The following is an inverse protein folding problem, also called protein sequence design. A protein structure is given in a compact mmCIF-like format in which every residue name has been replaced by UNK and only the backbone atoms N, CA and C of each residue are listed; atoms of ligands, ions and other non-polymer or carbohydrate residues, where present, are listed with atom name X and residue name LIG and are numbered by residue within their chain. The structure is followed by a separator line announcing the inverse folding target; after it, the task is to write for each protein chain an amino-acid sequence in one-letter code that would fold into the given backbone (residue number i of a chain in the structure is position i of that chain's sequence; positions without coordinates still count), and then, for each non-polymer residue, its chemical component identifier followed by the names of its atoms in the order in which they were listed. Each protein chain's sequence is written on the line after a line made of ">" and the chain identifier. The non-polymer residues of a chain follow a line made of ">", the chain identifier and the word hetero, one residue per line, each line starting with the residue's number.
data_IF_693036667657
#
_entry.id   IF_693036667657
#
_cell.length_a   1.000
_cell.length_b   1.000
_cell.length_c   1.000
_cell.angle_alpha   90.00
_cell.angle_beta   90.00
_cell.angle_gamma   90.00
#
_symmetry.space_group_name_H-M   'P 1'
#
loop_
_entity.id
_entity.type
_entity.pdbx_description
1 polymer ?
#
# COMPACT_ATOMS: atom_id res chain seq x y z
N UNK A 1 -56.65 -38.65 1.18
CA UNK A 1 -56.32 -37.82 0.71
C UNK A 1 -55.09 -37.65 1.27
N UNK A 2 -53.70 -37.33 1.09
CA UNK A 2 -52.80 -37.11 1.83
C UNK A 2 -52.39 -35.67 1.21
N UNK A 3 -52.03 -34.30 1.88
CA UNK A 3 -51.21 -33.46 1.35
C UNK A 3 -50.20 -32.73 2.49
N UNK A 4 -49.34 -33.16 3.31
CA UNK A 4 -48.61 -32.68 3.68
C UNK A 4 -47.70 -31.75 3.06
N UNK A 5 -47.65 -31.01 3.57
CA UNK A 5 -46.06 -29.77 2.83
C UNK A 5 -45.50 -28.86 4.21
N UNK A 6 -44.29 -29.73 4.85
CA UNK A 6 -43.96 -28.87 5.84
C UNK A 6 -42.66 -28.16 4.88
N UNK A 7 -42.39 -26.81 5.16
CA UNK A 7 -41.69 -26.11 3.90
C UNK A 7 -40.81 -25.29 5.19
N UNK A 8 -39.44 -26.40 5.66
CA UNK A 8 -38.61 -26.19 6.50
C UNK A 8 -37.67 -24.66 5.45
N UNK A 9 -37.70 -23.57 6.13
CA UNK A 9 -37.18 -22.38 5.34
C UNK A 9 -35.72 -22.78 5.30
N UNK A 10 -34.69 -22.90 4.31
CA UNK A 10 -33.03 -22.78 4.27
C UNK A 10 -32.41 -21.97 4.90
N UNK A 11 -32.29 -21.73 5.94
CA UNK A 11 -31.05 -20.56 6.52
C UNK A 11 -29.67 -20.88 5.28
N UNK A 12 -30.39 -20.02 4.06
CA UNK A 12 -28.85 -19.50 3.24
C UNK A 12 -27.41 -19.06 4.11
N UNK A 13 -26.59 -19.64 4.93
CA UNK A 13 -25.85 -19.32 5.49
C UNK A 13 -24.98 -18.75 4.46
N UNK A 14 -24.77 -17.53 4.27
CA UNK A 14 -23.72 -16.97 3.15
C UNK A 14 -22.03 -17.21 3.65
N UNK A 15 -21.84 -18.19 3.22
CA UNK A 15 -20.43 -18.50 3.14
C UNK A 15 -19.62 -17.43 2.42
N UNK A 16 -19.22 -16.72 3.20
CA UNK A 16 -18.18 -15.71 3.09
C UNK A 16 -16.67 -16.18 2.44
N UNK A 17 -16.15 -16.57 1.52
CA UNK A 17 -15.15 -17.19 1.34
C UNK A 17 -13.97 -15.92 1.41
N UNK A 18 -13.44 -15.07 2.17
CA UNK A 18 -12.23 -14.51 2.52
C UNK A 18 -11.21 -14.72 0.92
N UNK A 19 -10.76 -14.59 0.04
CA UNK A 19 -9.84 -14.77 -1.04
C UNK A 19 -8.69 -13.68 -0.56
N UNK A 20 -7.31 -14.46 0.16
CA UNK A 20 -6.18 -13.68 0.64
C UNK A 20 -5.17 -13.88 -0.51
N UNK A 21 -4.78 -13.18 -1.50
CA UNK A 21 -3.78 -13.72 -2.26
C UNK A 21 -2.73 -12.98 -3.01
N UNK A 22 -2.69 -11.86 -2.29
CA UNK A 22 -2.13 -10.19 -2.65
C UNK A 22 -1.10 -10.34 -1.78
N UNK A 23 0.52 -9.98 -1.85
CA UNK A 23 1.83 -10.17 -1.20
C UNK A 23 2.18 -8.79 -1.31
N UNK A 24 2.53 -7.88 -0.50
CA UNK A 24 3.03 -6.71 -0.54
C UNK A 24 4.37 -7.12 -0.79
N UNK A 25 5.36 -6.22 -1.87
CA UNK A 25 6.73 -6.31 -2.55
C UNK A 25 7.78 -5.24 -1.87
N UNK A 26 8.71 -5.19 -1.63
CA UNK A 26 9.77 -3.84 -1.58
C UNK A 26 10.69 -4.02 -2.37
N UNK A 27 10.68 -2.95 -2.65
CA UNK A 27 11.70 -2.37 -3.91
C UNK A 27 13.08 -1.49 -3.57
N UNK A 28 14.45 -1.05 -3.14
CA UNK A 28 15.66 -0.93 -2.77
C UNK A 28 15.90 0.30 -4.21
N UNK A 29 15.79 1.48 -3.90
CA UNK A 29 16.35 2.12 -5.49
C UNK A 29 17.76 3.34 -4.82
N UNK A 30 18.56 2.81 -4.89
CA UNK A 30 20.09 3.75 -5.24
C UNK A 30 20.32 4.74 -5.62
N UNK A 31 18.92 5.37 -5.73
CA UNK A 31 19.15 6.79 -6.32
C UNK A 31 18.45 7.89 -5.34
N UNK A 32 19.63 8.95 -5.02
CA UNK A 32 19.66 10.12 -4.28
C UNK A 32 18.66 11.20 -4.79
N UNK A 33 17.69 10.95 -4.39
CA UNK A 33 15.97 11.83 -5.12
C UNK A 33 15.55 12.94 -4.08
N UNK A 34 14.81 14.07 -4.10
CA UNK A 34 13.78 14.23 -3.09
C UNK A 34 12.78 13.84 -2.95
N UNK A 35 12.13 13.79 -1.51
CA UNK A 35 11.20 12.86 -1.28
C UNK A 35 9.83 12.57 -2.19
N UNK A 36 9.19 13.69 -3.13
CA UNK A 36 8.78 13.94 -4.30
C UNK A 36 9.51 13.56 -5.58
N UNK A 37 10.44 13.38 -5.64
CA UNK A 37 11.24 12.73 -6.71
C UNK A 37 11.16 11.62 -6.51
N UNK A 38 11.34 10.91 -5.46
CA UNK A 38 11.44 9.50 -5.50
C UNK A 38 9.91 8.82 -5.66
N UNK A 39 8.90 9.76 -4.96
CA UNK A 39 7.43 9.57 -5.07
C UNK A 39 7.48 8.92 -6.78
N UNK A 40 7.57 10.16 -7.61
CA UNK A 40 7.18 9.98 -8.87
C UNK A 40 8.11 8.45 -9.46
N UNK A 41 9.24 8.52 -9.14
CA UNK A 41 9.91 7.40 -9.78
C UNK A 41 9.02 5.96 -9.44
N UNK A 42 8.99 5.91 -8.17
CA UNK A 42 8.16 4.90 -7.86
C UNK A 42 6.95 4.57 -8.30
N UNK A 43 5.99 5.62 -8.64
CA UNK A 43 4.77 5.84 -9.45
C UNK A 43 5.01 5.04 -10.92
N UNK A 44 6.10 5.83 -11.97
CA UNK A 44 6.59 5.41 -12.53
C UNK A 44 7.23 3.69 -13.12
N UNK A 45 7.28 3.17 -12.37
CA UNK A 45 7.97 1.67 -12.02
C UNK A 45 6.99 0.96 -11.08
N UNK A 46 6.70 0.92 -10.52
CA UNK A 46 6.00 0.34 -9.34
C UNK A 46 4.94 0.96 -9.19
N UNK A 47 4.11 0.86 -7.78
CA UNK A 47 2.67 1.63 -7.27
C UNK A 47 2.77 2.78 -6.86
N UNK A 48 3.95 3.00 -5.53
CA UNK A 48 4.21 4.21 -4.60
C UNK A 48 5.41 3.70 -4.15
N UNK A 49 5.45 5.00 -3.26
CA UNK A 49 6.52 4.44 -2.17
C UNK A 49 6.10 4.00 -1.37
N UNK A 50 6.88 2.92 -0.73
CA UNK A 50 6.96 1.89 0.42
C UNK A 50 5.98 2.57 1.77
N UNK A 51 4.66 1.58 2.22
CA UNK A 51 4.26 1.80 3.23
C UNK A 51 4.92 1.03 4.17
N UNK A 52 4.77 1.01 5.17
CA UNK A 52 4.95 0.28 6.58
C UNK A 52 3.35 0.17 7.28
N UNK A 53 3.58 -1.07 7.82
CA UNK A 53 2.02 -1.77 8.38
C UNK A 53 2.39 -2.38 9.52
N UNK A 54 3.82 -2.55 9.82
CA UNK A 54 4.23 -3.20 11.21
C UNK A 54 6.32 -2.55 11.57
N UNK A 55 6.64 -3.05 12.60
CA UNK A 55 7.85 -3.18 12.84
C UNK A 55 8.76 -4.03 11.87
N UNK A 56 8.18 -5.17 11.97
CA UNK A 56 8.36 -6.14 10.67
C UNK A 56 9.35 -5.66 9.98
N UNK A 57 8.19 -4.74 8.89
CA UNK A 57 8.56 -4.49 7.27
C UNK A 57 9.88 -3.18 7.66
N UNK A 58 9.88 -2.37 8.80
CA UNK A 58 10.72 -1.27 8.80
C UNK A 58 12.07 -2.05 9.48
N UNK A 59 12.18 -2.93 10.68
CA UNK A 59 12.98 -3.71 10.47
C UNK A 59 14.12 -4.65 8.95
N UNK A 60 13.57 -5.03 8.37
CA UNK A 60 13.31 -5.77 7.26
C UNK A 60 14.44 -4.60 6.06
N UNK A 61 14.21 -3.16 6.36
CA UNK A 61 14.76 -2.22 4.95
C UNK A 61 16.50 -1.79 5.53
N UNK A 62 16.21 -2.23 7.38
CA UNK A 62 17.63 -2.02 7.96
C UNK A 62 18.35 -2.97 7.52
N UNK A 63 17.81 -4.68 7.92
CA UNK A 63 18.67 -5.52 7.24
C UNK A 63 19.08 -5.81 5.87
N UNK A 64 18.55 -5.49 4.97
CA UNK A 64 18.87 -5.54 3.67
C UNK A 64 19.94 -4.58 3.39
N UNK A 65 19.75 -3.50 4.15
CA UNK A 65 20.44 -2.40 3.64
C UNK A 65 21.80 -2.46 4.55
N UNK A 66 21.73 -3.35 5.48
CA UNK A 66 23.10 -3.54 6.62
C UNK A 66 24.15 -5.29 5.61
N UNK A 67 22.92 -5.97 5.63
CA UNK A 67 23.71 -7.25 4.75
C UNK A 67 23.60 -6.73 3.27
N UNK A 68 23.47 -6.41 2.04
CA UNK A 68 23.22 -6.34 0.81
C UNK A 68 24.46 -5.10 0.34
N UNK A 69 24.12 -4.29 1.29
CA UNK A 69 24.80 -2.63 1.25
C UNK A 69 25.90 -2.62 1.20
N UNK A 70 25.82 -2.80 2.71
CA UNK A 70 26.69 -2.29 3.77
C UNK A 70 26.24 -1.07 4.08
N UNK A 71 25.29 -0.46 4.05
CA UNK A 71 24.84 1.10 4.13
C UNK A 71 24.12 1.10 5.31
N UNK A 72 24.39 2.52 6.47
CA UNK A 72 23.73 3.14 7.04
C UNK A 72 23.41 4.39 6.71
N UNK A 73 22.22 4.36 6.34
CA UNK A 73 21.39 6.04 6.39
C UNK A 73 19.96 6.25 6.45
N UNK A 74 19.14 7.55 5.83
CA UNK A 74 17.66 7.57 5.97
C UNK A 74 17.48 7.20 4.54
N UNK A 75 17.03 6.25 4.00
CA UNK A 75 15.83 6.06 2.96
C UNK A 75 14.42 6.43 2.81
N UNK A 76 13.59 7.31 1.83
CA UNK A 76 12.93 7.69 2.06
C UNK A 76 11.90 6.34 1.78
N UNK A 77 10.26 6.50 2.18
CA UNK A 77 9.33 5.84 2.49
C UNK A 77 7.70 6.62 1.75
N UNK A 78 6.61 6.04 1.93
CA UNK A 78 5.98 7.16 1.44
C UNK A 78 5.01 8.02 2.94
N UNK A 79 5.61 8.34 4.08
CA UNK A 79 4.95 8.42 4.64
C UNK A 79 5.47 10.14 5.13
N UNK A 80 4.08 11.23 4.98
CA UNK A 80 4.33 12.25 4.89
C UNK A 80 3.32 13.00 5.84
N UNK A 81 3.57 14.52 5.75
CA UNK A 81 2.56 15.48 6.05
C UNK A 81 2.49 16.49 5.74
N UNK A 82 0.86 16.92 5.43
CA UNK A 82 0.81 18.55 4.73
C UNK A 82 1.26 19.33 5.85
N UNK A 83 2.02 20.63 5.18
CA UNK A 83 2.70 21.62 5.85
C UNK A 83 1.03 22.31 6.71
N UNK A 84 0.00 22.42 6.01
CA UNK A 84 -1.03 23.22 6.39
C UNK A 84 -2.00 22.00 7.44
N UNK A 85 -1.74 21.17 7.51
CA UNK A 85 -1.96 20.45 8.64
C UNK A 85 -0.96 19.42 9.30
N UNK A 86 -0.99 20.37 10.07
CA UNK A 86 0.29 19.35 11.14
C UNK A 86 -0.29 17.92 12.02
N UNK A 87 -1.83 18.09 11.96
CA UNK A 87 -2.10 16.67 12.64
C UNK A 87 -1.87 15.18 12.57
N UNK A 88 -2.17 15.09 11.24
CA UNK A 88 -2.23 13.60 10.54
C UNK A 88 -0.82 13.61 9.78
N UNK A 89 -0.09 12.63 9.92
CA UNK A 89 0.68 12.11 9.32
C UNK A 89 -0.18 11.10 7.76
N UNK A 90 -0.25 11.06 6.69
CA UNK A 90 -0.71 10.46 5.65
C UNK A 90 0.46 9.44 4.56
N UNK A 91 0.12 8.49 4.40
CA UNK A 91 1.03 7.49 3.30
C UNK A 91 0.77 7.81 1.84
N UNK A 92 1.32 8.68 0.86
CA UNK A 92 1.73 8.94 -0.27
C UNK A 92 0.47 8.47 -1.28
N UNK A 93 0.10 7.34 -1.24
CA UNK A 93 -1.59 6.89 -1.88
C UNK A 93 -2.83 7.74 -1.03
N UNK A 94 -2.42 8.68 0.08
CA UNK A 94 -3.32 9.32 0.68
C UNK A 94 -4.16 8.60 1.55
N UNK A 95 -3.93 7.85 2.32
CA UNK A 95 -4.60 7.01 3.25
C UNK A 95 -3.36 7.93 4.85
N UNK A 96 -4.33 7.88 5.77
CA UNK A 96 -3.88 8.15 7.17
C UNK A 96 -3.66 7.00 7.42
N UNK A 97 -1.58 6.72 8.20
CA UNK A 97 -1.04 6.08 8.69
C UNK A 97 -1.46 6.06 10.44
N UNK A 98 -1.61 4.59 10.21
CA UNK A 98 -1.81 4.06 11.55
C UNK A 98 -0.78 3.38 12.44
N UNK A 99 -0.02 3.32 11.75
CA UNK A 99 1.67 2.83 12.33
C UNK A 99 2.39 3.73 12.12
N UNK A 100 3.49 3.65 13.34
CA UNK A 100 4.52 5.13 13.50
C UNK A 100 5.53 4.25 14.21
N UNK A 101 6.51 4.04 13.90
CA UNK A 101 7.77 3.83 14.64
C UNK A 101 9.22 5.31 15.06
N UNK A 102 8.85 5.57 15.85
CA UNK A 102 9.82 6.67 15.36
C UNK A 102 11.13 6.50 15.74
N UNK A 103 11.70 6.95 15.78
CA UNK A 103 13.10 7.10 16.25
C UNK A 103 13.07 7.81 17.63
N UNK A 104 14.21 7.51 18.49
CA UNK A 104 13.56 8.40 19.94
C UNK A 104 13.99 10.02 19.92
N UNK A 105 12.84 10.30 20.15
CA UNK A 105 12.61 12.03 20.31
C UNK A 105 12.44 12.64 18.70
N UNK A 106 11.65 11.74 18.23
CA UNK A 106 11.13 12.20 16.61
C UNK A 106 9.43 11.89 16.93
N UNK A 107 8.76 12.60 15.81
CA UNK A 107 9.08 13.47 15.19
C UNK A 107 9.16 14.72 16.50
N UNK A 108 10.41 15.79 15.86
CA UNK A 108 10.94 16.82 16.76
C UNK A 108 10.75 18.36 16.05
N UNK A 109 10.11 18.42 14.73
CA UNK A 109 9.55 19.67 14.20
C UNK A 109 10.46 21.04 14.24
N UNK A 110 11.86 20.68 14.65
CA UNK A 110 12.55 21.66 14.86
C UNK A 110 12.79 22.60 13.63
N UNK A 111 12.51 22.24 12.56
CA UNK A 111 12.78 23.10 11.10
C UNK A 111 11.73 23.00 10.42
N UNK A 112 11.23 24.36 9.53
CA UNK A 112 10.10 24.44 9.19
C UNK A 112 10.16 23.13 8.02
N UNK A 113 8.97 22.77 7.36
CA UNK A 113 9.23 21.75 6.28
C UNK A 113 9.61 19.81 6.31
N UNK A 114 9.98 20.11 8.00
CA UNK A 114 10.22 18.40 7.83
C UNK A 114 9.21 17.61 7.70
N UNK A 115 8.35 17.45 6.67
CA UNK A 115 6.96 17.06 6.54
C UNK A 115 7.26 15.60 5.71
N UNK A 116 8.76 14.94 5.31
CA UNK A 116 8.65 13.67 4.80
C UNK A 116 9.47 12.57 5.69
N UNK A 117 9.71 11.68 5.71
CA UNK A 117 9.89 10.64 6.28
C UNK A 117 10.95 9.58 6.05
N UNK A 118 11.71 9.42 6.22
CA UNK A 118 12.60 8.18 5.90
C UNK A 118 12.97 6.88 7.15
N UNK A 119 13.26 6.01 6.52
CA UNK A 119 13.67 4.95 7.64
C UNK A 119 15.70 4.85 8.03
N UNK A 120 15.91 4.64 9.20
CA UNK A 120 17.22 4.60 9.64
C UNK A 120 17.23 3.81 10.31
N UNK A 121 17.99 2.38 10.28
CA UNK A 121 18.31 1.74 11.13
C UNK A 121 17.12 0.92 12.23
N UNK A 122 15.94 1.11 11.20
CA UNK A 122 14.70 0.15 11.81
C UNK A 122 13.90 1.17 11.93
N UNK A 123 13.83 2.41 12.31
CA UNK A 123 13.16 3.54 12.78
C UNK A 123 12.59 4.52 12.10
N UNK A 124 11.48 4.89 12.19
CA UNK A 124 10.93 6.26 11.65
C UNK A 124 11.46 7.69 11.33
N UNK A 125 12.11 8.35 11.25
CA UNK A 125 12.35 9.50 11.17
C UNK A 125 12.07 10.82 9.96
N UNK A 126 11.29 12.00 10.97
CA UNK A 126 11.42 13.01 9.90
C UNK A 126 12.26 14.20 9.29
N UNK A 127 12.37 14.74 8.07
CA UNK A 127 13.18 14.77 7.42
C UNK A 127 13.19 16.04 6.34
N UNK A 128 14.05 16.52 6.37
CA UNK A 128 13.28 18.35 5.05
C UNK A 128 13.02 17.42 3.82
N UNK A 129 12.11 17.26 3.14
CA UNK A 129 11.69 16.85 2.09
C UNK A 129 12.78 16.96 0.65
N UNK A 130 13.30 18.23 0.83
CA UNK A 130 14.47 18.40 0.03
C UNK A 130 16.00 17.69 -0.25
N UNK A 131 15.78 17.30 1.04
CA UNK A 131 16.73 16.32 1.21
C UNK A 131 16.64 15.24 -0.01
N UNK A 132 18.46 14.94 0.04
CA UNK A 132 18.30 13.85 -1.27
C UNK A 132 18.66 12.36 -0.74
N UNK A 133 17.89 11.15 -0.53
CA UNK A 133 18.15 10.04 -0.26
C UNK A 133 17.48 8.82 -1.46
N UNK A 134 18.06 7.63 -0.95
CA UNK A 134 17.78 6.41 -1.40
C UNK A 134 16.80 6.00 -0.88
N UNK A 135 16.07 5.19 -1.61
CA UNK A 135 14.25 5.65 -1.51
C UNK A 135 13.88 3.57 -1.41
N UNK A 136 12.48 3.47 -1.38
CA UNK A 136 12.07 2.34 -1.44
C UNK A 136 10.74 2.47 -1.83
N UNK A 137 10.33 1.42 -2.99
CA UNK A 137 9.26 1.38 -3.41
C UNK A 137 8.69 0.10 -2.82
N UNK A 138 7.40 0.24 -3.82
CA UNK A 138 5.94 -0.93 -3.25
C UNK A 138 5.22 -1.30 -4.56
N UNK A 139 5.06 -2.99 -4.73
CA UNK A 139 4.21 -3.07 -5.60
C UNK A 139 3.75 -4.23 -4.70
N UNK A 140 2.48 -4.82 -5.41
CA UNK A 140 1.90 -5.74 -5.20
C UNK A 140 1.77 -6.99 -6.23
N UNK A 141 1.96 -8.18 -5.63
CA UNK A 141 2.02 -9.06 -6.14
C UNK A 141 0.85 -10.14 -6.11
N UNK A 142 0.50 -11.08 -6.58
CA UNK A 142 -0.29 -12.53 -6.70
C UNK A 142 0.47 -13.77 -6.04
N UNK A 143 -0.12 -13.91 -4.99
CA UNK A 143 1.36 -15.37 -4.31
C UNK A 143 0.92 -16.43 -5.30
N UNK A 144 1.81 -16.91 -5.83
CA UNK A 144 2.28 -18.09 -6.52
C UNK A 144 1.56 -19.40 -5.95
N UNK A 145 0.37 -19.93 -6.32
CA UNK A 145 -0.52 -21.32 -5.99
C UNK A 145 -2.05 -20.96 -5.71
N UNK A 146 -2.09 -20.04 -6.07
CA UNK A 146 -3.95 -19.42 -5.51
C UNK A 146 -3.98 -18.58 -7.02
N UNK A 147 -4.78 -20.12 -7.79
CA UNK A 147 -5.51 -19.41 -9.15
C UNK A 147 -6.63 -17.93 -8.69
N UNK A 148 -6.56 -16.88 -8.96
CA UNK A 148 -7.50 -16.25 -9.06
C UNK A 148 -8.70 -16.99 -9.56
N UNK A 149 -10.26 -17.40 -8.58
CA UNK A 149 -11.37 -17.16 -9.37
C UNK A 149 -11.54 -16.63 -8.88
N UNK A 150 -12.16 -15.60 -9.87
CA UNK A 150 -13.12 -14.20 -10.30
C UNK A 150 -14.30 -14.92 -9.73
N UNK A 151 -15.19 -15.23 -8.77
CA UNK A 151 -16.49 -15.55 -8.50
C UNK A 151 -17.32 -14.43 -8.90
N UNK A 152 -17.56 -14.23 -10.43
CA UNK A 152 -18.87 -13.97 -10.72
C UNK A 152 -20.39 -14.30 -10.63
N UNK A 153 -21.25 -14.19 -9.32
CA UNK A 153 -22.27 -15.04 -10.30
C UNK A 153 -23.61 -14.26 -9.05
N UNK A 154 -24.07 -13.10 -10.55
CA UNK A 154 -25.95 -13.91 -10.68
C UNK A 154 -25.98 -13.61 -11.36
N UNK A 155 -26.77 -14.90 -11.79
CA UNK A 155 -27.21 -15.40 -13.19
C UNK A 155 -28.43 -15.42 -13.44
N UNK A 156 -29.34 -13.91 -13.30
CA UNK A 156 -30.36 -14.08 -13.98
C UNK A 156 -30.87 -12.36 -14.38
N UNK A 157 -31.30 -12.90 -15.68
CA UNK A 157 -31.91 -11.36 -16.71
C UNK A 157 -30.42 -10.43 -16.97
N UNK A 158 -30.10 -11.06 -18.42
CA UNK A 158 -29.05 -10.51 -18.79
C UNK A 158 -28.60 -8.79 -18.86
N UNK A 159 -27.69 -8.09 -18.20
CA UNK A 159 -27.01 -7.37 -18.56
C UNK A 159 -25.99 -7.20 -17.66
N UNK A 160 -24.83 -6.91 -18.38
CA UNK A 160 -23.49 -6.71 -17.37
C UNK A 160 -22.67 -5.41 -17.18
N UNK A 161 -22.69 -5.20 -16.10
CA UNK A 161 -22.25 -4.20 -15.28
C UNK A 161 -21.41 -4.79 -13.85
N UNK A 162 -20.19 -4.41 -14.50
CA UNK A 162 -18.87 -4.69 -13.29
C UNK A 162 -19.05 -3.45 -12.38
N UNK A 163 -19.83 -4.10 -11.13
CA UNK A 163 -19.61 -3.17 -10.25
C UNK A 163 -18.33 -3.28 -9.31
N UNK A 164 -16.77 -2.75 -9.15
CA UNK A 164 -15.95 -3.15 -8.68
C UNK A 164 -15.66 -2.34 -7.38
N UNK A 165 -15.09 -3.36 -6.57
CA UNK A 165 -14.96 -3.32 -5.42
C UNK A 165 -14.40 -1.65 -4.72
N UNK A 166 -15.20 -1.25 -3.75
CA UNK A 166 -14.92 0.02 -3.04
C UNK A 166 -13.47 -0.04 -3.00
N UNK A 167 -12.66 -1.13 -2.13
CA UNK A 167 -11.60 -1.47 -2.00
C UNK A 167 -10.79 -1.97 -2.77
N UNK A 168 -10.81 -2.15 -4.06
CA UNK A 168 -9.45 -2.12 -5.33
C UNK A 168 -10.05 -1.02 -5.81
N UNK A 169 -11.17 -0.29 -6.09
CA UNK A 169 -10.95 0.95 -6.88
C UNK A 169 -9.91 2.01 -5.58
N UNK A 170 -9.99 2.29 -4.49
CA UNK A 170 -9.39 2.51 -3.84
C UNK A 170 -7.31 2.32 -3.87
N UNK A 171 -7.75 1.23 -3.93
CA UNK A 171 -6.11 1.00 -4.12
C UNK A 171 -5.44 1.06 -5.49
N UNK A 172 -6.13 0.78 -6.39
CA UNK A 172 -5.54 0.71 -8.07
C UNK A 172 -6.60 1.56 -9.10
N UNK A 173 -6.56 2.93 -9.22
CA UNK A 173 -7.46 3.81 -9.91
C UNK A 173 -6.75 3.49 -11.72
N UNK A 174 -5.81 2.66 -11.87
CA UNK A 174 -5.57 2.26 -13.21
C UNK A 174 -6.71 1.67 -13.67
N UNK A 175 -7.27 0.85 -12.80
CA UNK A 175 -7.21 -0.58 -13.60
C UNK A 175 -9.40 0.14 -14.41
N UNK A 176 -9.57 1.43 -13.63
CA UNK A 176 -10.42 2.15 -14.27
C UNK A 176 -10.42 3.54 -15.61
N UNK A 177 -9.26 3.07 -16.06
CA UNK A 177 -8.33 3.79 -17.29
C UNK A 177 -8.69 2.38 -18.76
N UNK A 178 -10.12 3.56 -19.10
CA UNK A 178 -10.08 2.41 -20.69
C UNK A 178 -9.39 2.23 -21.14
N UNK A 179 -8.92 1.09 -21.56
CA UNK A 179 -7.97 0.10 -22.75
C UNK A 179 -7.96 1.00 -23.73
N UNK A 180 -6.91 1.92 -24.08
CA UNK A 180 -6.69 2.69 -25.50
C UNK A 180 -6.55 2.25 -26.58
N UNK A 181 -7.27 1.29 -27.50
CA UNK A 181 -7.31 0.80 -28.90
C UNK A 181 -6.31 1.01 -29.63
N UNK A 182 -5.00 1.62 -29.48
CA UNK A 182 -4.20 1.96 -30.28
C UNK A 182 -2.75 1.29 -29.96
N UNK A 183 -2.68 0.09 -30.54
CA UNK A 183 -1.34 -0.65 -31.25
C UNK A 183 -1.13 -1.73 -31.74
#
# INVERSE_FOLDING_TARGET
>A
MQRKSSSTGLLITALSVVVSGLTKQFYYVDKQLTWQGAQQYCREKYIDLAFITDQEEAELFSNVLTSEFNWIGLTWIGLYRETNDSTEWKWSGGWNSTFRFWSKGLPNHLIVNQDCVGVITGEMADSLCQQRNPFWCFDVKLSEGEGLCLTVSFCEGGDFSIRKSPFLTRLFPEFNRPSDPTM
#
